data_IF_495574829842
#
_entry.id   IF_495574829842
#
_cell.length_a   1.000
_cell.length_b   1.000
_cell.length_c   1.000
_cell.angle_alpha   90.00
_cell.angle_beta   90.00
_cell.angle_gamma   90.00
#
_symmetry.space_group_name_H-M   'P 1'
#
loop_
_entity.id
_entity.type
_entity.pdbx_description
1 polymer ?
#
# COMPACT_ATOMS: atom_id res chain seq x y z
N UNK A 1 2.85 -1.44 -17.53
CA UNK A 1 3.89 -2.45 -17.24
C UNK A 1 3.83 -3.52 -16.40
N UNK A 2 4.05 -4.95 -16.31
CA UNK A 2 4.03 -5.28 -14.79
C UNK A 2 5.69 -5.57 -14.20
N UNK A 3 5.29 -5.95 -13.01
CA UNK A 3 5.69 -6.11 -11.90
C UNK A 3 7.34 -7.31 -12.27
N UNK A 4 8.36 -7.16 -11.55
CA UNK A 4 9.46 -7.84 -12.08
C UNK A 4 10.01 -8.49 -10.76
N UNK A 5 9.51 -8.09 -9.54
CA UNK A 5 9.43 -8.58 -7.98
C UNK A 5 8.38 -9.41 -8.05
N UNK A 6 8.74 -10.32 -6.88
CA UNK A 6 7.58 -11.55 -6.77
C UNK A 6 6.96 -10.25 -5.68
N UNK A 7 6.41 -10.44 -4.95
CA UNK A 7 4.96 -9.74 -3.80
C UNK A 7 3.92 -11.06 -3.43
N UNK A 8 4.34 -11.14 -2.16
CA UNK A 8 3.40 -11.81 -1.23
C UNK A 8 2.31 -10.97 -0.51
N UNK A 9 0.99 -11.28 -0.52
CA UNK A 9 -0.52 -10.61 -0.14
C UNK A 9 0.36 -9.94 1.03
N UNK A 10 -0.09 -8.57 1.03
CA UNK A 10 0.60 -7.65 2.45
C UNK A 10 -0.30 -7.62 3.86
N UNK A 11 -1.46 -8.70 3.75
CA UNK A 11 -2.33 -9.12 4.90
C UNK A 11 -2.67 -10.62 5.02
N UNK A 12 -2.43 -10.87 6.34
CA UNK A 12 -2.71 -12.60 6.71
C UNK A 12 -3.81 -12.78 6.17
N UNK A 13 -3.39 -13.96 5.52
CA UNK A 13 -4.84 -14.80 4.77
C UNK A 13 -5.88 -14.62 5.62
N UNK A 14 -6.00 -15.19 6.66
CA UNK A 14 -7.36 -15.69 7.48
C UNK A 14 -7.88 -14.11 8.20
N UNK A 15 -7.37 -13.04 7.79
CA UNK A 15 -7.97 -11.71 7.93
C UNK A 15 -8.49 -10.99 6.56
N UNK A 16 -7.73 -11.43 5.41
CA UNK A 16 -8.57 -11.59 4.44
C UNK A 16 -9.37 -11.71 3.50
N UNK A 17 -10.03 -10.89 3.35
CA UNK A 17 -11.92 -10.84 3.06
C UNK A 17 -11.75 -10.86 1.61
N UNK A 18 -10.97 -10.10 0.61
CA UNK A 18 -11.48 -9.73 -0.72
C UNK A 18 -9.99 -9.18 -0.70
N UNK A 19 -9.56 -10.10 -2.82
CA UNK A 19 -8.93 -8.79 -3.30
C UNK A 19 -9.42 -8.36 -4.11
N UNK A 20 -9.88 -6.44 -4.20
CA UNK A 20 -10.23 -6.20 -5.50
C UNK A 20 -9.54 -5.06 -6.45
N UNK A 21 -9.93 -5.05 -7.29
CA UNK A 21 -8.47 -4.49 -8.48
C UNK A 21 -9.97 -3.59 -8.91
N UNK A 22 -10.85 -3.85 -9.24
CA UNK A 22 -12.21 -3.04 -10.10
C UNK A 22 -13.13 -2.63 -10.09
N UNK A 23 -13.50 -2.55 -8.60
CA UNK A 23 -14.08 -1.72 -7.61
C UNK A 23 -14.15 -0.32 -7.53
N UNK A 24 -13.53 -0.02 -7.60
CA UNK A 24 -12.84 0.91 -6.71
C UNK A 24 -12.78 2.47 -8.01
N UNK A 25 -13.53 3.80 -7.86
CA UNK A 25 -13.21 4.74 -9.08
C UNK A 25 -12.16 5.72 -8.94
N UNK A 26 -11.38 5.13 -7.86
CA UNK A 26 -10.26 5.51 -7.89
C UNK A 26 -9.19 5.02 -9.04
N UNK A 27 -9.24 3.58 -8.86
CA UNK A 27 -8.61 2.74 -10.00
C UNK A 27 -8.37 3.36 -10.92
N UNK A 28 -7.86 4.50 -11.59
CA UNK A 28 -7.62 5.06 -13.17
C UNK A 28 -6.74 5.65 -13.32
N UNK A 29 -6.52 5.91 -14.83
CA UNK A 29 -5.24 6.12 -14.77
C UNK A 29 -4.08 5.73 -14.43
N UNK A 30 -3.36 6.63 -13.46
CA UNK A 30 -1.82 6.11 -12.95
C UNK A 30 -1.79 5.08 -11.81
N UNK A 31 -3.27 5.27 -11.45
CA UNK A 31 -3.32 4.31 -10.14
C UNK A 31 -4.67 2.90 -10.96
N UNK A 32 -4.55 2.99 -12.54
CA UNK A 32 -5.55 1.68 -13.15
C UNK A 32 -4.80 0.02 -12.42
N UNK A 33 -3.63 -0.16 -11.81
CA UNK A 33 -2.99 -0.93 -11.39
C UNK A 33 -2.72 -1.10 -9.81
N UNK A 34 -3.64 -0.61 -8.91
CA UNK A 34 -3.86 -0.55 -7.81
C UNK A 34 -4.65 -1.56 -7.23
N UNK A 35 -4.82 -1.96 -6.37
CA UNK A 35 -5.16 -3.32 -5.31
C UNK A 35 -5.81 -3.11 -3.80
N UNK A 36 -7.06 -2.99 -3.88
CA UNK A 36 -8.01 -2.92 -2.28
C UNK A 36 -7.78 -4.66 -1.79
N UNK A 37 -7.28 -4.59 -0.46
CA UNK A 37 -7.02 -5.48 0.22
C UNK A 37 -8.35 -5.20 1.31
N UNK A 38 -9.46 -5.89 1.11
CA UNK A 38 -10.70 -5.85 2.03
C UNK A 38 -10.33 -6.50 3.22
N UNK A 39 -9.98 -5.96 4.48
CA UNK A 39 -9.52 -6.83 5.48
C UNK A 39 -10.39 -5.74 6.85
N UNK A 40 -10.27 -6.22 7.86
CA UNK A 40 -11.10 -5.38 9.08
C UNK A 40 -9.84 -4.28 9.53
N UNK A 41 -10.46 -3.59 10.38
CA UNK A 41 -9.40 -2.25 10.82
C UNK A 41 -8.50 -2.80 12.12
N UNK A 42 -7.25 -2.51 11.90
CA UNK A 42 -6.14 -3.05 13.27
C UNK A 42 -5.49 -4.29 12.11
N UNK A 43 -6.31 -4.76 11.31
CA UNK A 43 -5.32 -5.75 10.69
C UNK A 43 -3.97 -5.66 10.12
N UNK A 44 -2.72 -6.58 11.07
CA UNK A 44 -1.42 -6.16 10.16
C UNK A 44 -1.50 -5.89 8.81
N UNK A 45 -0.51 -5.12 8.64
CA UNK A 45 -0.27 -4.37 7.20
C UNK A 45 1.18 -5.18 7.06
N UNK A 46 1.47 -6.37 6.14
CA UNK A 46 3.05 -6.59 6.08
C UNK A 46 3.67 -6.11 4.73
N UNK A 47 4.74 -6.31 4.41
CA UNK A 47 5.80 -5.85 3.61
C UNK A 47 5.40 -7.21 2.75
N UNK A 48 5.06 -6.28 1.37
CA UNK A 48 5.03 -7.31 0.42
C UNK A 48 6.03 -7.75 -0.20
N UNK A 49 7.30 -7.59 -0.39
CA UNK A 49 8.51 -7.47 -0.83
C UNK A 49 9.39 -7.17 0.29
N UNK A 50 10.86 -7.73 0.67
CA UNK A 50 11.93 -6.85 1.21
C UNK A 50 12.42 -5.37 1.01
N UNK A 51 12.59 -4.78 1.68
CA UNK A 51 13.13 -3.09 0.83
C UNK A 51 13.92 -2.62 1.91
N UNK A 52 13.96 -0.95 1.26
CA UNK A 52 13.89 -0.06 2.49
C UNK A 52 12.99 1.06 2.53
N UNK A 53 12.60 1.06 3.96
CA UNK A 53 11.34 2.61 4.09
C UNK A 53 11.93 4.07 3.41
N UNK A 54 10.87 4.58 2.34
CA UNK A 54 11.29 5.50 1.96
C UNK A 54 10.47 6.88 1.94
N UNK A 55 9.63 6.22 2.58
CA UNK A 55 8.12 7.33 3.12
C UNK A 55 7.38 6.82 4.00
N UNK A 56 7.68 7.60 5.01
CA UNK A 56 6.54 7.00 6.43
C UNK A 56 5.66 8.43 6.52
N UNK A 57 4.11 8.19 6.21
CA UNK A 57 3.54 9.52 6.70
C UNK A 57 2.00 8.57 7.81
N UNK A 58 2.09 9.26 9.42
CA UNK A 58 1.37 8.32 9.74
C UNK A 58 0.86 9.68 10.94
N UNK A 59 0.08 10.93 10.45
CA UNK A 59 0.18 11.71 11.55
C UNK A 59 -1.08 11.88 11.44
N UNK A 60 -1.76 11.93 10.59
CA UNK A 60 -3.48 11.46 10.36
C UNK A 60 -4.81 10.54 11.04
N UNK A 61 -5.65 11.37 11.77
CA UNK A 61 -6.65 10.39 11.92
C UNK A 61 -8.01 10.58 11.48
N UNK A 62 -7.73 11.36 10.24
CA UNK A 62 -8.80 11.40 8.90
C UNK A 62 -9.06 11.28 8.05
N UNK A 63 -10.34 10.68 7.76
CA UNK A 63 -10.98 10.11 6.24
C UNK A 63 -12.29 10.28 6.38
N UNK A 64 -12.84 9.36 4.92
CA UNK A 64 -14.21 9.08 4.89
C UNK A 64 -14.26 9.57 3.00
N UNK A 65 -15.45 8.83 2.84
CA UNK A 65 -15.64 8.82 1.30
C UNK A 65 -16.00 10.31 0.51
N UNK A 66 -15.36 10.73 0.70
CA UNK A 66 -15.16 12.56 0.16
C UNK A 66 -13.72 12.33 -0.35
N UNK A 67 -13.48 13.13 -1.73
CA UNK A 67 -12.21 12.89 -2.43
C UNK A 67 -11.82 13.89 -1.69
N UNK A 68 -11.99 15.04 -1.15
CA UNK A 68 -11.37 16.22 -0.44
C UNK A 68 -10.14 15.50 0.53
N UNK A 69 -10.63 14.19 1.05
CA UNK A 69 -10.05 13.22 2.34
C UNK A 69 -8.57 13.04 1.45
N UNK A 70 -7.63 12.90 0.14
CA UNK A 70 -6.85 12.26 -0.39
C UNK A 70 -6.07 12.40 0.42
N UNK A 71 -5.68 14.04 0.83
CA UNK A 71 -4.42 14.06 1.43
C UNK A 71 -4.17 13.71 2.68
N UNK A 72 -5.21 13.60 3.31
CA UNK A 72 -4.71 12.65 4.56
C UNK A 72 -4.78 11.42 4.78
N UNK A 73 -4.12 10.24 3.66
CA UNK A 73 -4.22 9.35 3.66
C UNK A 73 -2.66 9.35 4.68
N UNK A 74 -2.63 7.76 5.63
CA UNK A 74 -1.30 7.30 6.24
C UNK A 74 -0.93 6.49 5.10
N UNK A 75 0.42 6.66 5.15
CA UNK A 75 0.85 5.67 3.88
C UNK A 75 2.17 5.42 4.42
N UNK A 76 3.16 3.97 4.23
CA UNK A 76 4.21 3.58 3.97
C UNK A 76 4.71 3.73 2.65
N UNK A 77 5.79 3.78 2.02
CA UNK A 77 6.69 3.09 0.65
C UNK A 77 7.94 2.18 1.34
N UNK A 78 7.70 1.29 0.55
CA UNK A 78 8.97 0.62 0.57
C UNK A 78 9.96 0.74 -0.57
N UNK A 79 10.92 0.93 -0.67
CA UNK A 79 12.01 0.61 -2.34
C UNK A 79 12.67 -0.53 -2.10
N UNK A 80 11.99 -1.49 -3.55
CA UNK A 80 12.87 -2.26 -3.48
C UNK A 80 14.24 -2.29 -4.24
N UNK A 81 15.12 -3.67 -4.63
CA UNK A 81 16.21 -3.43 -4.92
C UNK A 81 16.18 -3.47 -6.33
N UNK A 82 15.36 -3.52 -6.88
CA UNK A 82 14.94 -3.92 -8.23
C UNK A 82 14.52 -2.52 -9.54
N UNK A 83 14.78 -1.36 -8.37
CA UNK A 83 14.30 -0.12 -8.72
C UNK A 83 12.70 -0.12 -8.26
N UNK A 84 11.73 -1.19 -7.99
CA UNK A 84 10.36 -0.84 -8.10
C UNK A 84 10.16 -0.81 -6.53
N UNK A 85 8.98 0.16 -6.00
CA UNK A 85 8.00 0.60 -4.99
C UNK A 85 6.77 -0.25 -4.94
N UNK A 86 7.27 -0.60 -3.29
CA UNK A 86 5.66 -0.94 -3.17
C UNK A 86 5.12 0.30 -2.11
N UNK A 87 3.50 0.84 -1.98
CA UNK A 87 2.98 1.71 -0.94
C UNK A 87 1.93 1.21 -0.88
N UNK A 88 1.46 1.22 0.70
CA UNK A 88 0.47 1.46 1.77
C UNK A 88 -0.18 1.91 2.04
N UNK A 89 -1.64 2.55 1.58
CA UNK A 89 -2.43 3.46 1.99
C UNK A 89 -3.68 3.09 3.11
N UNK A 90 -4.09 4.03 3.68
CA UNK A 90 -5.12 4.31 4.36
C UNK A 90 -4.88 3.48 5.63
N UNK A 91 -3.87 3.62 5.98
CA UNK A 91 -3.19 3.24 7.81
C UNK A 91 -3.41 3.67 8.68
N UNK A 92 -3.87 2.98 9.34
CA UNK A 92 -4.54 3.49 11.35
C UNK A 92 -3.26 4.49 11.48
N UNK A 93 -3.90 5.10 12.32
CA UNK A 93 -3.63 6.61 12.79
C UNK A 93 -2.30 5.85 13.69
N UNK A 94 -1.08 6.55 13.93
CA UNK A 94 -0.19 5.90 14.47
C UNK A 94 -0.16 4.81 15.00
N UNK A 95 0.09 3.86 13.93
CA UNK A 95 0.13 2.53 13.36
C UNK A 95 1.35 2.25 12.82
N UNK A 96 2.57 2.84 12.48
CA UNK A 96 3.83 2.31 11.85
C UNK A 96 4.32 2.41 12.86
N UNK A 97 5.24 0.69 12.54
CA UNK A 97 6.04 -0.01 13.44
C UNK A 97 7.50 0.66 12.96
N UNK A 98 7.67 1.17 11.63
CA UNK A 98 8.87 1.56 11.07
C UNK A 98 8.54 2.64 10.70
N UNK A 99 10.68 3.39 10.36
CA UNK A 99 10.76 5.12 10.32
C UNK A 99 11.73 4.83 9.23
N UNK A 100 11.89 6.20 8.48
CA UNK A 100 12.53 6.40 7.27
C UNK A 100 13.61 5.63 7.20
N UNK A 101 14.10 4.90 6.15
CA UNK A 101 15.46 4.14 5.71
C UNK A 101 15.58 2.68 6.43
N UNK A 102 14.25 2.11 7.45
CA UNK A 102 14.37 1.22 8.36
C UNK A 102 14.65 -0.07 6.97
N UNK A 103 14.99 -0.87 6.94
CA UNK A 103 15.60 -2.38 6.38
C UNK A 103 14.28 -3.18 6.70
N UNK A 104 13.44 -3.89 5.94
CA UNK A 104 11.76 -4.55 5.97
C UNK A 104 12.78 -6.10 5.46
N UNK A 105 11.96 -7.04 5.74
CA UNK A 105 12.02 -8.61 5.06
C UNK A 105 10.47 -8.67 4.86
N UNK A 106 10.39 -9.94 4.24
CA UNK A 106 8.91 -10.08 3.19
C UNK A 106 7.68 -10.35 4.48
N UNK A 107 6.98 -9.91 4.64
CA UNK A 107 6.10 -10.62 5.51
C UNK A 107 6.34 -9.95 6.96
N UNK A 108 7.14 -9.02 6.96
CA UNK A 108 7.16 -8.40 8.18
C UNK A 108 6.51 -7.26 8.65
N UNK A 109 5.63 -6.83 9.94
CA UNK A 109 4.32 -6.09 10.41
C UNK A 109 4.92 -4.66 10.30
N UNK A 110 4.58 -3.97 9.32
CA UNK A 110 5.08 -2.53 9.19
C UNK A 110 4.05 -1.34 9.94
N UNK A 111 2.55 -2.25 9.95
CA UNK A 111 1.90 -1.14 10.33
C UNK A 111 0.48 -1.66 10.30
N UNK A 112 -0.74 -1.06 10.49
CA UNK A 112 -2.22 -1.60 10.73
C UNK A 112 -3.27 -1.40 9.59
N UNK A 113 -4.17 -1.87 9.11
CA UNK A 113 -5.15 -1.36 8.45
C UNK A 113 -6.15 -0.36 8.79
N UNK A 114 -6.28 0.85 8.43
CA UNK A 114 -6.76 1.79 8.81
C UNK A 114 -8.03 2.68 8.27
N UNK A 115 -8.55 3.43 8.24
CA UNK A 115 -9.55 4.18 7.79
C UNK A 115 -9.25 6.01 7.35
N UNK A 116 -7.80 5.81 7.13
CA UNK A 116 -7.20 7.43 6.89
C UNK A 116 -7.67 7.94 5.26
N UNK A 117 -7.84 9.28 4.80
CA UNK A 117 -8.02 9.37 3.65
C UNK A 117 -8.98 9.41 3.08
N UNK A 118 -9.38 9.55 1.65
CA UNK A 118 -10.18 8.75 0.81
C UNK A 118 -10.49 7.71 0.71
N UNK A 119 -11.78 7.15 1.69
CA UNK A 119 -11.92 5.83 1.77
C UNK A 119 -13.32 5.36 2.14
N UNK A 120 -14.20 4.53 1.99
CA UNK A 120 -15.70 4.34 2.01
C UNK A 120 -15.32 2.99 2.71
N UNK A 121 -14.33 2.27 3.62
CA UNK A 121 -14.66 0.91 4.23
C UNK A 121 -12.70 0.71 4.53
N UNK A 122 -13.12 -0.19 5.50
CA UNK A 122 -11.58 -0.22 5.91
C UNK A 122 -11.12 -1.55 5.02
N UNK A 123 -9.65 -0.61 4.01
CA UNK A 123 -9.02 -1.74 3.37
C UNK A 123 -7.78 -1.36 3.43
N UNK A 124 -6.91 -2.11 2.94
CA UNK A 124 -5.56 -1.41 2.44
C UNK A 124 -5.43 -1.24 0.69
N UNK A 125 -5.40 -0.20 0.41
CA UNK A 125 -4.83 0.36 -0.48
C UNK A 125 -3.22 -0.09 -1.40
N UNK A 126 -2.90 -0.65 -2.25
CA UNK A 126 -1.82 -1.20 -2.34
C UNK A 126 -1.89 -1.12 -3.94
N UNK A 127 -0.08 -0.61 -3.86
CA UNK A 127 0.21 -0.73 -5.23
C UNK A 127 1.57 -0.73 -5.36
N UNK A 128 2.02 -0.98 -6.76
CA UNK A 128 3.16 -1.20 -6.97
C UNK A 128 3.72 -0.22 -8.27
N UNK A 129 5.02 0.47 -8.30
CA UNK A 129 5.30 1.54 -8.90
C UNK A 129 6.62 1.59 -9.33
N UNK A 130 6.83 2.69 -10.55
CA UNK A 130 8.18 2.73 -10.84
C UNK A 130 8.20 4.20 -10.59
N UNK A 131 9.45 4.59 -10.63
CA UNK A 131 9.42 6.23 -10.77
C UNK A 131 9.59 6.56 -12.16
N UNK A 132 8.86 7.81 -12.24
CA UNK A 132 8.89 8.56 -13.97
C UNK A 132 10.06 9.37 -13.55
N UNK A 133 10.05 10.38 -12.61
CA UNK A 133 10.94 11.61 -12.38
C UNK A 133 10.91 11.83 -11.13
N UNK A 134 10.68 12.79 -10.28
CA UNK A 134 11.01 13.47 -8.98
C UNK A 134 10.30 13.15 -8.08
N UNK A 135 9.05 13.97 -8.23
CA UNK A 135 7.88 14.18 -7.28
C UNK A 135 7.30 12.32 -7.37
N UNK A 136 7.65 11.79 -5.87
CA UNK A 136 6.95 10.46 -5.96
C UNK A 136 5.10 10.41 -6.08
N UNK A 137 4.28 11.64 -5.76
CA UNK A 137 2.95 11.90 -5.40
C UNK A 137 2.80 12.21 -7.01
N UNK A 138 3.36 12.60 -8.18
CA UNK A 138 3.05 13.00 -9.58
C UNK A 138 3.95 11.94 -10.39
N UNK A 139 5.04 11.63 -10.44
CA UNK A 139 5.61 11.35 -11.27
C UNK A 139 6.39 9.77 -11.35
N UNK A 140 4.89 9.30 -11.39
CA UNK A 140 4.52 7.35 -11.21
C UNK A 140 4.23 7.00 -12.13
N UNK A 141 4.54 5.63 -12.33
CA UNK A 141 3.64 4.51 -12.88
C UNK A 141 3.59 2.95 -12.02
N UNK A 142 1.64 3.62 -11.87
CA UNK A 142 1.72 1.70 -11.58
C UNK A 142 2.07 0.79 -12.36
N UNK A 143 2.17 0.04 -11.96
CA UNK A 143 2.82 -1.59 -12.47
C UNK A 143 2.05 -2.69 -11.95
N UNK A 144 1.57 -3.85 -12.92
CA UNK A 144 0.63 -4.72 -12.78
C UNK A 144 1.47 -6.00 -12.08
N UNK A 145 1.01 -6.01 -11.07
CA UNK A 145 1.16 -7.52 -10.02
C UNK A 145 0.37 -8.70 -10.56
N UNK A 146 0.48 -9.27 -11.09
CA UNK A 146 -0.31 -10.43 -11.69
C UNK A 146 -0.77 -11.31 -10.99
N UNK A 147 -0.06 -12.11 -9.59
CA UNK A 147 -0.43 -13.00 -9.00
C UNK A 147 0.82 -12.90 -7.81
N UNK A 148 0.49 -12.75 -6.61
CA UNK A 148 0.65 -13.31 -5.28
C UNK A 148 1.84 -14.25 -4.79
N UNK A 149 2.55 -14.17 -4.63
CA UNK A 149 2.98 -15.47 -3.96
C UNK A 149 2.58 -15.83 -2.75
N UNK A 150 2.66 -17.25 -2.85
CA UNK A 150 2.04 -18.07 -1.53
C UNK A 150 3.39 -18.22 -0.55
N UNK A 151 3.35 -17.07 0.63
CA UNK A 151 4.56 -17.85 1.72
C UNK A 151 4.33 -19.15 2.17
N UNK A 152 5.17 -20.10 1.80
CA UNK A 152 5.02 -21.49 1.92
C UNK A 152 5.08 -22.18 3.32
#
# INVERSE_FOLDING_TARGET
MKAKNSYTIPIPKEMLQRIDRMSSPAHVGKLQHAIDFIAPLGTPVLAAAEGVITYVKDDSNIGGPDPAYWSYSNFITIKHSNGEFSRYDHLDFKSSNVRLYDKVQVGETIARVGLTGYTYLPHLHFQVFIFTGYNIWTDFETIEVNDFERII
#
